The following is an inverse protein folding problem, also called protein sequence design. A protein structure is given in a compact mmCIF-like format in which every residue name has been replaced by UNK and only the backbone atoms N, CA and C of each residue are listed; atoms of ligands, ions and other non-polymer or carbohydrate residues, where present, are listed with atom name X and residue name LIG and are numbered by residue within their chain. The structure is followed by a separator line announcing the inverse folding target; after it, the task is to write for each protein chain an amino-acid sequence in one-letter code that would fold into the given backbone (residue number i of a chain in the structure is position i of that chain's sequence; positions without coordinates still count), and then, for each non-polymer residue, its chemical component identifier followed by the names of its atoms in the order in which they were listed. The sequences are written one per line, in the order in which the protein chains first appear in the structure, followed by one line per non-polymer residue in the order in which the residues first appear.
data_IF_692232763634
#
_entry.id   IF_692232763634
#
_cell.length_a   1.000
_cell.length_b   1.000
_cell.length_c   1.000
_cell.angle_alpha   90.00
_cell.angle_beta   90.00
_cell.angle_gamma   90.00
#
_symmetry.space_group_name_H-M   'P 1'
#
loop_
_entity.id
_entity.type
_entity.pdbx_description
1 polymer ?
#
# COMPACT_ATOMS: atom_id res chain seq x y z
N UNK A 1 -17.33 11.35 -10.59
CA UNK A 1 -16.90 10.13 -10.47
C UNK A 1 -16.73 8.95 -11.06
N UNK A 2 -15.88 8.89 -12.21
CA UNK A 2 -15.62 8.11 -13.00
C UNK A 2 -15.61 5.79 -12.47
N UNK A 3 -16.79 5.61 -12.71
CA UNK A 3 -16.38 4.02 -12.17
C UNK A 3 -15.43 3.64 -13.60
N UNK A 4 -14.11 2.92 -13.57
CA UNK A 4 -13.74 1.81 -14.35
C UNK A 4 -13.95 1.01 -14.07
N UNK A 5 -14.89 0.73 -15.23
CA UNK A 5 -15.90 -0.65 -16.32
C UNK A 5 -15.23 -1.78 -15.42
N UNK A 6 -16.26 -2.79 -15.36
CA UNK A 6 -15.93 -4.21 -15.18
C UNK A 6 -14.45 -5.25 -14.53
N UNK A 7 -13.69 -4.40 -13.63
CA UNK A 7 -13.05 -5.26 -12.71
C UNK A 7 -13.01 -5.83 -11.07
N UNK A 8 -12.88 -6.51 -10.54
CA UNK A 8 -13.03 -7.10 -9.52
C UNK A 8 -12.44 -6.26 -8.68
N UNK A 9 -12.36 -5.05 -7.67
CA UNK A 9 -12.46 -4.34 -7.00
C UNK A 9 -11.09 -5.06 -5.56
N UNK A 10 -9.82 -5.50 -6.00
CA UNK A 10 -8.81 -6.30 -5.54
C UNK A 10 -8.74 -5.69 -3.66
N UNK A 11 -8.96 -4.74 -3.58
CA UNK A 11 -8.83 -3.94 -1.96
C UNK A 11 -9.87 -4.16 -1.04
N UNK A 12 -10.62 -4.93 -1.52
CA UNK A 12 -12.17 -4.82 -1.01
C UNK A 12 -12.10 -5.53 0.09
N UNK A 13 -11.29 -6.33 0.35
CA UNK A 13 -10.80 -7.90 1.82
C UNK A 13 -9.86 -7.09 2.41
N UNK A 14 -9.27 -6.43 1.93
CA UNK A 14 -8.11 -5.70 2.67
C UNK A 14 -8.67 -3.99 3.45
N UNK A 15 -9.99 -3.82 3.13
CA UNK A 15 -10.39 -2.13 3.50
C UNK A 15 -11.59 -2.46 5.37
N UNK A 16 -11.55 -3.52 5.26
CA UNK A 16 -12.31 -3.96 7.32
C UNK A 16 -11.70 -5.12 7.37
N UNK A 17 -10.88 -5.53 8.48
CA UNK A 17 -11.08 -6.69 9.18
C UNK A 17 -12.32 -6.71 9.88
N UNK A 18 -12.71 -7.91 9.67
CA UNK A 18 -13.63 -9.09 10.43
C UNK A 18 -13.51 -8.08 12.00
N UNK A 19 -14.65 -7.60 13.07
CA UNK A 19 -13.86 -8.17 14.27
C UNK A 19 -13.56 -8.99 14.97
N UNK A 20 -13.08 -8.89 16.03
CA UNK A 20 -12.96 -10.54 17.01
C UNK A 20 -14.26 -11.28 17.57
N UNK A 21 -15.47 -10.55 17.23
CA UNK A 21 -16.58 -11.26 17.72
C UNK A 21 -17.28 -12.25 16.50
N UNK A 22 -16.67 -11.79 15.53
CA UNK A 22 -17.22 -12.04 13.79
C UNK A 22 -16.18 -13.29 13.45
N UNK A 23 -15.10 -13.06 13.74
CA UNK A 23 -13.64 -13.96 13.30
C UNK A 23 -12.42 -14.08 14.64
N UNK A 24 -13.12 -14.99 15.56
CA UNK A 24 -11.69 -14.81 16.46
C UNK A 24 -10.72 -15.75 16.11
N UNK A 25 -11.19 -16.51 15.34
CA UNK A 25 -9.63 -17.34 15.04
C UNK A 25 -8.01 -16.70 14.31
N UNK A 26 -8.95 -15.78 13.50
CA UNK A 26 -8.19 -14.68 12.49
C UNK A 26 -7.32 -14.00 13.74
N UNK A 27 -7.41 -13.45 15.50
CA UNK A 27 -7.09 -12.68 16.21
C UNK A 27 -6.18 -13.84 17.16
N UNK A 28 -6.33 -15.17 17.14
CA UNK A 28 -5.50 -15.87 17.83
C UNK A 28 -4.18 -16.11 16.91
N UNK A 29 -4.56 -16.36 15.52
CA UNK A 29 -3.07 -16.56 14.37
C UNK A 29 -2.32 -15.39 14.22
N UNK A 30 -3.44 -14.14 13.85
CA UNK A 30 -2.51 -12.97 13.73
C UNK A 30 -2.25 -12.06 14.96
N UNK A 31 -0.94 -11.63 14.88
CA UNK A 31 -0.72 -11.15 16.24
C UNK A 31 -0.57 -10.23 15.95
N UNK A 32 -0.36 -8.87 14.88
CA UNK A 32 -0.60 -7.55 14.64
C UNK A 32 -1.44 -7.28 13.59
N UNK A 33 -2.64 -7.20 13.73
CA UNK A 33 -4.28 -7.10 12.66
C UNK A 33 -3.84 -5.38 12.39
N UNK A 34 -4.27 -5.63 10.87
CA UNK A 34 -4.34 -4.32 10.73
C UNK A 34 -4.61 -4.37 9.16
N UNK A 35 -5.38 -2.91 8.92
CA UNK A 35 -6.46 -3.28 7.82
C UNK A 35 -6.27 -1.55 6.86
N UNK A 36 -6.38 -1.10 5.78
CA UNK A 36 -7.02 0.18 5.37
C UNK A 36 -7.03 1.15 5.47
N UNK A 37 -8.06 0.82 6.66
CA UNK A 37 -8.64 2.03 7.05
C UNK A 37 -7.92 2.28 8.65
N UNK A 38 -6.50 1.01 9.68
CA UNK A 38 -5.99 1.92 10.57
C UNK A 38 -4.64 2.15 9.47
N UNK A 39 -4.39 2.00 8.60
CA UNK A 39 -3.01 2.61 7.58
C UNK A 39 -3.99 3.90 7.26
N UNK A 40 -5.06 4.44 6.90
CA UNK A 40 -5.43 5.78 6.21
C UNK A 40 -5.42 6.23 7.96
N UNK A 41 -6.06 6.02 8.77
CA UNK A 41 -6.07 6.81 10.18
C UNK A 41 -4.79 7.16 10.61
N UNK A 42 -4.07 6.16 10.69
CA UNK A 42 -2.35 6.34 11.08
C UNK A 42 -1.80 7.45 9.95
N UNK A 43 -1.88 7.54 8.67
CA UNK A 43 -1.41 8.70 7.72
C UNK A 43 -2.06 10.25 7.98
N UNK A 44 -3.65 10.23 7.72
CA UNK A 44 -4.12 11.44 8.82
C UNK A 44 -3.33 11.96 10.05
N UNK A 45 -3.07 11.07 10.45
CA UNK A 45 -2.48 11.29 12.25
C UNK A 45 -1.10 11.88 11.92
N UNK A 46 -0.31 11.66 10.95
CA UNK A 46 1.25 12.28 10.61
C UNK A 46 1.72 10.75 11.67
N UNK A 47 1.61 9.40 11.93
CA UNK A 47 2.31 8.95 12.21
C UNK A 47 3.48 8.36 11.66
N UNK A 48 3.01 7.87 10.04
CA UNK A 48 4.19 8.01 9.52
C UNK A 48 4.88 9.15 9.28
N UNK A 49 6.71 8.81 9.32
CA UNK A 49 7.33 9.87 8.87
C UNK A 49 8.47 9.35 7.77
N UNK A 50 8.03 8.46 7.28
CA UNK A 50 8.58 8.31 5.83
C UNK A 50 7.92 6.92 5.45
N UNK A 51 8.34 7.19 3.62
CA UNK A 51 7.51 6.09 2.91
C UNK A 51 8.17 4.74 3.42
N UNK A 52 8.87 4.28 3.75
CA UNK A 52 9.09 3.00 4.16
C UNK A 52 8.21 2.88 5.55
N UNK A 53 8.22 3.80 6.57
CA UNK A 53 6.84 3.15 7.34
C UNK A 53 5.48 3.05 6.97
N UNK A 54 5.57 3.88 6.11
CA UNK A 54 4.01 3.25 5.41
C UNK A 54 3.88 1.58 4.57
N UNK A 55 5.03 1.75 3.89
CA UNK A 55 5.44 0.23 3.23
C UNK A 55 5.30 -0.78 4.28
N UNK A 56 5.80 -0.51 5.67
CA UNK A 56 6.12 -1.41 6.51
C UNK A 56 4.19 -2.10 6.96
N UNK A 57 3.57 -0.91 7.38
CA UNK A 57 2.74 -1.43 7.48
C UNK A 57 1.50 -2.01 5.98
N UNK A 58 1.82 -1.89 5.12
CA UNK A 58 1.11 -2.05 3.46
C UNK A 58 1.76 -3.40 3.78
N UNK A 59 3.11 -4.17 3.85
CA UNK A 59 3.55 -5.70 4.12
C UNK A 59 3.23 -6.17 5.17
N UNK A 60 2.97 -5.62 6.52
CA UNK A 60 2.56 -6.34 6.95
C UNK A 60 0.97 -6.86 7.07
N UNK A 61 -0.34 -5.87 6.23
CA UNK A 61 -1.25 -5.96 6.01
C UNK A 61 -1.32 -7.34 4.86
N UNK A 62 -0.52 -6.98 4.21
CA UNK A 62 -0.08 -8.41 2.96
C UNK A 62 0.21 -9.50 3.54
N UNK A 63 1.40 -9.57 4.72
CA UNK A 63 1.68 -10.38 5.03
C UNK A 63 0.61 -11.53 6.21
N UNK A 64 -0.01 -10.86 7.22
CA UNK A 64 -1.20 -11.07 7.28
C UNK A 64 -2.45 -11.93 6.75
N UNK A 65 -2.71 -11.50 5.59
CA UNK A 65 -3.84 -12.22 4.54
C UNK A 65 -2.45 -13.21 4.07
N UNK A 66 -1.80 -13.27 3.81
CA UNK A 66 -0.79 -14.39 3.34
C UNK A 66 -0.66 -15.93 4.18
N UNK A 67 -0.62 -15.42 5.81
CA UNK A 67 -0.87 -16.07 6.92
C UNK A 67 -1.51 -16.81 7.09
N UNK A 68 -2.55 -16.05 7.14
CA UNK A 68 -3.89 -16.60 8.11
C UNK A 68 -4.71 -17.65 6.39
N UNK A 69 -4.35 -16.75 5.14
CA UNK A 69 -5.19 -17.17 3.78
C UNK A 69 -4.31 -18.51 3.40
N UNK A 70 -5.05 -19.74 2.83
CA UNK A 70 -4.29 -20.67 1.61
C UNK A 70 -3.56 -19.61 0.30
N UNK A 71 -2.89 -20.35 -0.08
CA UNK A 71 -1.99 -19.68 -1.42
C UNK A 71 -2.96 -20.03 -2.47
N UNK A 72 -3.25 -20.78 -2.62
CA UNK A 72 -4.66 -20.72 -4.07
C UNK A 72 -5.83 -19.85 -3.94
N UNK A 73 -6.21 -19.38 -2.88
CA UNK A 73 -7.14 -18.51 -2.32
C UNK A 73 -6.79 -17.29 -2.92
N UNK A 74 -8.30 -15.83 -3.29
CA UNK A 74 -8.16 -15.02 -3.71
C UNK A 74 -7.49 -14.18 -3.42
N UNK A 75 -7.70 -13.99 -2.12
CA UNK A 75 -7.24 -12.83 -1.23
C UNK A 75 -5.49 -13.06 -0.79
N UNK A 76 -5.14 -14.30 -0.75
CA UNK A 76 -3.77 -14.97 -0.65
C UNK A 76 -2.93 -14.17 -2.12
N UNK A 77 -3.84 -14.49 -3.42
CA UNK A 77 -2.96 -13.81 -4.66
C UNK A 77 -2.98 -11.84 -4.59
N UNK A 78 -4.40 -11.86 -4.02
CA UNK A 78 -4.45 -10.30 -4.32
C UNK A 78 -3.92 -9.67 -3.39
N UNK A 79 -3.43 -10.22 -2.14
CA UNK A 79 -2.32 -9.75 -0.96
C UNK A 79 -0.79 -9.36 -2.21
N UNK A 80 -0.44 -10.40 -2.81
CA UNK A 80 0.82 -10.11 -3.87
C UNK A 80 0.43 -9.20 -4.67
N UNK A 81 -0.82 -9.16 -5.31
CA UNK A 81 -0.64 -8.01 -6.93
C UNK A 81 -0.76 -6.65 -5.87
N UNK A 82 -1.53 -6.69 -4.50
CA UNK A 82 -1.53 -5.52 -4.06
C UNK A 82 0.10 -5.08 -3.75
N UNK A 83 0.58 -5.40 -2.95
CA UNK A 83 2.44 -5.43 -2.87
C UNK A 83 3.09 -4.65 -3.63
N UNK A 84 2.49 -5.65 -5.08
CA UNK A 84 3.24 -5.44 -6.45
C UNK A 84 2.82 -3.90 -6.60
N UNK A 85 1.45 -3.89 -7.13
CA UNK A 85 1.42 -2.21 -7.20
C UNK A 85 2.16 -1.16 -6.21
N UNK A 86 2.10 -1.57 -5.07
CA UNK A 86 2.86 -1.01 -3.63
C UNK A 86 3.76 -0.49 -4.08
N UNK A 87 5.09 -1.25 -4.65
CA UNK A 87 6.27 -0.96 -5.31
C UNK A 87 6.33 -0.22 -6.18
N UNK A 88 5.51 -0.54 -7.48
CA UNK A 88 5.56 0.05 -8.64
C UNK A 88 5.21 1.95 -8.04
N UNK A 89 4.47 2.34 -7.77
CA UNK A 89 3.83 3.25 -7.14
C UNK A 89 4.89 4.15 -6.29
N UNK A 90 5.50 3.04 -5.26
CA UNK A 90 6.61 3.60 -4.67
C UNK A 90 7.64 4.14 -5.60
N UNK A 91 8.35 3.26 -6.70
CA UNK A 91 9.28 3.44 -7.53
C UNK A 91 9.00 4.83 -8.43
N UNK A 92 7.94 5.08 -8.93
CA UNK A 92 7.50 6.01 -9.85
C UNK A 92 7.30 7.52 -9.19
N UNK A 93 6.93 7.12 -7.99
CA UNK A 93 6.86 8.67 -6.87
C UNK A 93 8.41 9.24 -6.54
N UNK A 94 9.73 8.17 -6.33
CA UNK A 94 11.03 8.41 -6.18
C UNK A 94 11.49 8.66 -7.54
N UNK A 95 11.06 8.51 -8.78
CA UNK A 95 11.47 8.93 -10.16
C UNK A 95 11.12 9.92 -9.95
N UNK A 96 9.77 10.54 -10.37
CA UNK A 96 9.39 12.24 -10.26
C UNK A 96 10.35 12.73 -9.40
N UNK A 97 10.24 12.81 -8.50
CA UNK A 97 11.04 13.62 -7.17
C UNK A 97 12.69 13.42 -7.36
N UNK A 98 12.87 12.54 -8.10
CA UNK A 98 14.40 13.00 -9.08
C UNK A 98 14.70 14.38 -10.34
N UNK A 99 13.70 13.72 -10.98
CA UNK A 99 13.42 14.51 -12.43
C UNK A 99 13.37 16.27 -12.01
N UNK A 100 13.07 16.05 -10.68
CA UNK A 100 12.62 17.69 -10.33
C UNK A 100 14.06 18.56 -9.90
N UNK A 101 14.73 17.47 -9.18
CA UNK A 101 16.48 17.92 -8.85
C UNK A 101 17.36 18.26 -9.50
N UNK A 102 17.13 17.64 -10.80
CA UNK A 102 17.84 17.80 -11.88
C UNK A 102 18.27 19.16 -11.89
N UNK A 103 19.74 19.39 -12.16
CA UNK A 103 19.77 21.28 -12.39
C UNK A 103 19.61 21.42 -13.22
N UNK A 104 18.48 22.57 -13.94
CA UNK A 104 17.65 23.35 -15.05
C UNK A 104 19.33 23.98 -15.57
N UNK A 105 19.25 23.68 -17.20
CA UNK A 105 20.70 23.99 -17.89
C UNK A 105 20.33 25.75 -17.57
N UNK A 106 21.53 26.36 -16.95
CA UNK A 106 21.75 27.83 -16.59
C UNK A 106 21.49 28.18 -17.96
N UNK A 107 21.14 29.80 -18.11
CA UNK A 107 20.86 30.17 -18.88
C UNK A 107 22.25 30.37 -19.28
N UNK A 108 22.05 30.08 -20.75
CA UNK A 108 23.29 30.27 -22.24
C UNK A 108 23.48 31.53 -22.14
N UNK A 109 24.59 31.96 -21.75
CA UNK A 109 25.40 33.03 -21.83
C UNK A 109 25.44 33.39 -23.71
N UNK A 110 24.90 32.99 -24.02
CA UNK A 110 25.51 34.44 -25.54
C UNK A 110 26.10 35.08 -25.59
N UNK A 111 27.44 34.70 -25.76
CA UNK A 111 28.41 35.61 -25.75
C UNK A 111 28.59 37.13 -26.68
N UNK A 112 28.31 37.97 -26.91
CA UNK A 112 28.72 38.51 -27.95
C UNK A 112 29.47 38.27 -29.11
#
# INVERSE_FOLDING_TARGET
MKNLSNGRQISTNFINLPSKRELPEYYHVISQPIDFNRIRKNLKNRKYGTIDSIESDIHLLCQNAQAFNREDSEIYRDSKILFGVWKTLKASAVNEKVSELEPQPGPSRTSK
#
